data_IF_796345194478
#
_entry.id   IF_796345194478
#
_cell.length_a   1.000
_cell.length_b   1.000
_cell.length_c   1.000
_cell.angle_alpha   90.00
_cell.angle_beta   90.00
_cell.angle_gamma   90.00
#
_symmetry.space_group_name_H-M   'P 1'
#
loop_
_entity.id
_entity.type
_entity.pdbx_description
1 polymer ?
#
# COMPACT_ATOMS: atom_id res chain seq x y z
N UNK A 1 14.91 0.11 -11.93
CA UNK A 1 13.64 1.24 -11.25
C UNK A 1 14.43 0.53 -9.64
N UNK A 2 14.28 1.54 -8.86
CA UNK A 2 14.19 1.22 -7.52
C UNK A 2 12.95 1.24 -6.70
N UNK A 3 12.29 -0.06 -6.00
CA UNK A 3 11.12 -0.05 -5.48
C UNK A 3 11.04 -1.37 -4.79
N UNK A 4 9.85 -1.60 -3.90
CA UNK A 4 9.61 -3.02 -3.28
C UNK A 4 8.18 -2.42 -2.92
N UNK A 5 7.40 -3.78 -3.30
CA UNK A 5 5.97 -3.96 -3.19
C UNK A 5 5.70 -4.91 -1.78
N UNK A 6 5.27 -4.12 -0.56
CA UNK A 6 4.81 -5.01 0.37
C UNK A 6 3.44 -5.96 0.63
N UNK A 7 3.14 -6.83 -0.06
CA UNK A 7 2.06 -7.87 0.16
C UNK A 7 1.75 -8.68 1.33
N UNK A 8 1.09 -9.37 1.46
CA UNK A 8 0.61 -10.24 2.40
C UNK A 8 -0.30 -11.43 2.18
N UNK A 9 -0.32 -12.56 3.35
CA UNK A 9 -1.66 -13.70 2.84
C UNK A 9 -2.77 -13.14 3.28
N UNK A 10 -2.92 -11.97 4.29
CA UNK A 10 -4.29 -11.56 4.94
C UNK A 10 -4.26 -10.21 5.24
N UNK A 11 -5.04 -9.76 6.01
CA UNK A 11 -5.35 -8.48 7.04
C UNK A 11 -4.58 -9.08 8.50
N UNK A 12 -4.55 -8.02 8.69
CA UNK A 12 -3.22 -7.98 10.47
C UNK A 12 -2.32 -8.64 10.92
N UNK A 13 -1.53 -9.30 9.91
CA UNK A 13 -0.38 -9.98 9.67
C UNK A 13 0.66 -9.58 9.81
N UNK A 14 0.46 -8.12 9.99
CA UNK A 14 1.72 -6.77 9.89
C UNK A 14 2.86 -6.33 9.28
N UNK A 15 2.15 -6.44 8.17
CA UNK A 15 2.20 -5.62 6.76
C UNK A 15 3.39 -4.28 6.83
N UNK A 16 2.05 -3.61 7.49
CA UNK A 16 2.62 -2.38 7.95
C UNK A 16 3.83 -2.17 8.58
N UNK A 17 3.70 -2.73 9.89
CA UNK A 17 4.68 -2.91 11.14
C UNK A 17 6.53 -3.56 9.94
N UNK A 18 6.26 -4.37 9.08
CA UNK A 18 7.53 -4.73 8.08
C UNK A 18 7.75 -3.91 7.13
N UNK A 19 7.08 -2.96 6.75
CA UNK A 19 6.97 -2.00 5.66
C UNK A 19 7.72 -0.98 6.77
N UNK A 20 7.22 -0.58 7.75
CA UNK A 20 7.88 0.62 8.78
C UNK A 20 9.33 0.22 8.73
N UNK A 21 9.55 -1.14 8.99
CA UNK A 21 10.86 -1.84 9.69
C UNK A 21 11.95 -2.23 8.41
N UNK A 22 11.51 -1.82 7.23
CA UNK A 22 12.22 -2.05 5.87
C UNK A 22 12.35 -0.70 5.03
N UNK A 23 11.17 0.51 5.46
CA UNK A 23 11.38 1.55 5.94
C UNK A 23 12.88 2.23 6.40
N UNK A 24 12.67 2.08 7.71
CA UNK A 24 13.60 3.01 8.28
C UNK A 24 15.01 1.90 8.09
N UNK A 25 15.08 1.13 7.51
CA UNK A 25 16.53 0.30 6.81
C UNK A 25 16.91 0.92 5.83
N UNK A 26 15.75 1.60 5.16
CA UNK A 26 16.54 2.52 3.53
C UNK A 26 16.47 3.71 4.01
N UNK A 27 16.51 4.34 4.96
CA UNK A 27 16.36 5.86 5.53
C UNK A 27 17.63 6.05 6.41
N UNK A 28 18.25 4.61 7.23
CA UNK A 28 19.80 4.86 7.35
C UNK A 28 20.65 4.57 6.41
N UNK A 29 20.09 4.55 5.47
CA UNK A 29 21.31 3.97 3.79
C UNK A 29 21.55 5.27 3.24
N UNK A 30 20.95 7.05 3.95
CA UNK A 30 20.64 7.75 2.90
C UNK A 30 20.15 7.98 1.90
N UNK A 31 19.10 7.79 1.39
CA UNK A 31 17.85 7.16 0.49
C UNK A 31 17.01 7.86 0.25
N UNK A 32 16.78 9.04 -0.74
CA UNK A 32 16.12 9.81 -0.52
C UNK A 32 14.50 8.52 -0.67
N UNK A 33 13.34 8.18 0.15
CA UNK A 33 12.84 7.28 0.24
C UNK A 33 11.40 7.79 0.29
N UNK A 34 10.82 7.29 -0.93
CA UNK A 34 9.03 7.55 -0.55
C UNK A 34 8.41 6.37 -0.14
N UNK A 35 6.95 6.47 0.60
CA UNK A 35 6.36 5.15 1.04
C UNK A 35 5.20 5.83 0.45
N UNK A 36 4.34 4.61 -0.38
CA UNK A 36 3.13 5.03 -1.14
C UNK A 36 1.79 3.22 -0.87
N UNK A 37 0.66 3.87 -0.33
CA UNK A 37 -0.41 3.21 -0.16
C UNK A 37 -1.32 2.94 -1.31
N UNK A 38 -1.88 2.74 -2.31
CA UNK A 38 -2.80 2.57 -2.85
C UNK A 38 -4.54 3.24 -2.63
N UNK A 39 -4.75 2.31 -1.20
CA UNK A 39 -5.72 2.74 -0.77
C UNK A 39 -5.51 2.05 0.70
N UNK A 40 -6.52 2.86 1.45
CA UNK A 40 -6.53 2.54 2.98
C UNK A 40 -7.78 2.88 3.07
N UNK A 41 -8.19 1.84 4.08
CA UNK A 41 -9.77 2.04 4.81
C UNK A 41 -9.66 1.74 5.86
N UNK A 42 -10.46 2.61 6.94
CA UNK A 42 -10.46 2.82 8.45
C UNK A 42 -9.86 3.66 8.88
N UNK A 43 -9.62 4.86 8.12
CA UNK A 43 -9.11 5.53 9.12
C UNK A 43 -9.33 7.16 8.52
N UNK A 44 -10.21 7.98 9.19
CA UNK A 44 -10.80 9.44 9.05
C UNK A 44 -9.67 10.82 8.25
N UNK A 45 -8.25 10.75 8.62
CA UNK A 45 -7.13 11.31 8.29
C UNK A 45 -6.05 10.56 7.77
N UNK A 46 -4.98 10.93 7.18
CA UNK A 46 -4.13 10.20 6.60
C UNK A 46 -2.75 9.67 7.40
N UNK A 47 -2.32 10.45 8.71
CA UNK A 47 -1.91 10.43 9.81
C UNK A 47 -2.00 9.51 11.02
N UNK A 48 -3.38 8.77 10.92
CA UNK A 48 -3.69 7.90 11.68
C UNK A 48 -4.20 7.01 11.19
N UNK A 49 -3.78 6.84 9.90
CA UNK A 49 -3.37 5.51 8.91
C UNK A 49 -2.23 4.81 8.89
N UNK A 50 -2.43 3.89 8.24
CA UNK A 50 -1.49 2.83 8.42
C UNK A 50 -0.24 3.62 7.26
N UNK A 51 -0.60 4.35 6.57
CA UNK A 51 0.64 5.22 6.13
C UNK A 51 0.99 6.76 6.74
N UNK A 52 0.57 6.98 7.43
CA UNK A 52 0.94 8.12 8.63
C UNK A 52 2.04 7.44 9.31
N UNK A 53 1.52 6.13 9.89
CA UNK A 53 2.39 5.24 10.86
C UNK A 53 3.85 5.03 10.10
N UNK A 54 3.47 4.41 8.79
CA UNK A 54 4.95 3.63 8.46
C UNK A 54 5.87 5.50 8.50
N UNK A 55 5.26 6.59 7.99
CA UNK A 55 6.36 7.73 7.39
C UNK A 55 6.59 7.98 8.66
N UNK A 56 5.79 7.98 10.03
CA UNK A 56 6.88 8.91 11.35
C UNK A 56 7.77 7.14 11.87
N UNK A 57 7.35 6.47 12.13
CA UNK A 57 8.31 5.30 12.67
C UNK A 57 9.58 5.03 11.74
N UNK A 58 9.69 5.77 10.06
CA UNK A 58 11.00 5.49 9.55
C UNK A 58 11.47 6.89 9.72
N UNK A 59 10.73 8.20 9.59
CA UNK A 59 11.06 9.37 9.66
C UNK A 59 11.16 9.57 8.24
N UNK A 60 10.12 9.26 7.14
CA UNK A 60 10.33 9.04 6.04
C UNK A 60 9.85 11.09 6.19
N UNK A 61 10.49 11.79 4.87
CA UNK A 61 10.82 13.52 4.53
C UNK A 61 9.78 13.15 3.56
N UNK A 62 8.20 12.87 3.38
CA UNK A 62 7.36 12.90 2.12
C UNK A 62 5.84 13.74 2.67
N UNK A 63 5.93 14.72 1.75
CA UNK A 63 4.17 15.21 2.07
C UNK A 63 3.31 14.40 2.21
N UNK A 64 2.61 14.33 3.22
CA UNK A 64 1.66 13.59 3.65
C UNK A 64 0.40 13.12 2.75
N UNK A 65 -0.08 14.20 1.63
CA UNK A 65 -0.86 13.60 0.54
C UNK A 65 -0.08 12.87 -0.46
N UNK A 66 1.03 13.09 -0.60
CA UNK A 66 1.60 12.02 -1.16
C UNK A 66 1.68 10.52 -1.08
N UNK A 67 1.43 10.25 0.38
CA UNK A 67 1.51 8.88 0.93
C UNK A 67 0.16 7.56 0.33
N UNK A 68 -0.78 8.24 0.25
CA UNK A 68 -1.71 7.35 -0.78
C UNK A 68 -2.43 8.43 -1.49
N UNK A 69 -2.88 7.05 -2.43
CA UNK A 69 -4.07 8.00 -3.31
C UNK A 69 -5.50 7.88 -2.93
N UNK A 70 -6.07 7.05 -2.34
CA UNK A 70 -7.81 6.31 -1.81
C UNK A 70 -7.85 6.40 -0.21
N UNK A 71 -8.50 7.34 0.58
CA UNK A 71 -8.39 6.97 2.05
C UNK A 71 -10.06 6.96 2.39
N UNK A 72 -9.99 6.10 2.72
CA UNK A 72 -11.62 5.47 3.02
C UNK A 72 -12.04 5.49 4.76
N UNK A 73 -13.21 6.40 5.04
CA UNK A 73 -13.46 6.29 6.82
C UNK A 73 -13.88 4.83 7.02
N UNK A 74 -14.50 4.12 6.54
CA UNK A 74 -15.27 2.97 6.86
C UNK A 74 -14.10 1.74 6.75
N UNK A 75 -14.26 0.76 8.22
CA UNK A 75 -12.54 -0.07 8.47
C UNK A 75 -13.35 -0.96 7.58
N UNK A 76 -13.36 -1.29 6.01
CA UNK A 76 -14.05 -2.36 5.16
C UNK A 76 -12.69 -2.46 3.99
N UNK A 77 -12.88 -3.89 3.27
CA UNK A 77 -11.95 -3.87 2.34
C UNK A 77 -12.00 -2.88 1.63
N UNK A 78 -10.72 -2.11 0.61
CA UNK A 78 -11.10 -1.03 -0.33
C UNK A 78 -12.33 -0.93 -1.52
N UNK A 79 -12.56 -1.82 -1.81
CA UNK A 79 -13.73 -2.21 -2.88
C UNK A 79 -15.33 -1.61 -2.10
N UNK A 80 -15.36 -2.25 -0.89
CA UNK A 80 -16.38 -2.17 -0.01
C UNK A 80 -16.73 -0.91 0.27
N UNK A 81 -15.60 -0.30 1.04
CA UNK A 81 -15.24 0.83 1.57
C UNK A 81 -15.89 2.03 0.60
N UNK A 82 -15.05 2.19 -1.18
CA UNK A 82 -14.79 3.05 -1.93
C UNK A 82 -16.49 2.95 -2.43
N UNK A 83 -17.43 1.82 -2.55
CA UNK A 83 -18.18 1.54 -2.81
C UNK A 83 -19.74 2.46 -1.74
N UNK A 84 -19.33 2.40 -0.42
CA UNK A 84 -19.93 2.71 0.35
C UNK A 84 -19.78 4.45 0.38
N UNK A 85 -18.95 5.10 0.06
CA UNK A 85 -18.59 6.32 -0.61
C UNK A 85 -18.77 6.80 -1.68
N UNK A 86 -19.23 5.73 -2.80
CA UNK A 86 -19.12 6.36 -4.12
C UNK A 86 -18.23 6.63 -4.51
N UNK A 87 -16.77 6.04 -4.03
CA UNK A 87 -16.09 6.81 -4.55
C UNK A 87 -14.63 5.57 -5.14
N UNK A 88 -14.41 5.66 -6.35
CA UNK A 88 -14.32 4.30 -6.52
C UNK A 88 -12.97 4.42 -7.52
N UNK A 89 -11.77 3.59 -6.62
CA UNK A 89 -10.04 3.76 -7.29
C UNK A 89 -10.01 3.43 -8.66
N UNK A 90 -9.35 4.37 -9.14
CA UNK A 90 -9.08 4.22 -10.82
C UNK A 90 -7.27 4.19 -10.39
N UNK A 91 -7.27 2.79 -11.86
CA UNK A 91 -5.68 2.79 -11.99
C UNK A 91 -5.07 3.84 -12.29
N UNK A 92 -5.52 4.77 -13.20
CA UNK A 92 -5.11 5.73 -13.93
C UNK A 92 -4.09 6.89 -12.50
N UNK A 93 -5.22 7.45 -11.89
CA UNK A 93 -4.88 8.05 -10.59
C UNK A 93 -3.50 7.06 -9.69
N UNK A 94 -3.70 5.80 -9.57
CA UNK A 94 -3.17 5.77 -8.54
C UNK A 94 -1.48 5.42 -9.52
N UNK A 95 -1.16 4.82 -10.72
CA UNK A 95 -0.17 5.26 -11.66
C UNK A 95 0.01 6.40 -11.39
N UNK A 96 -0.60 7.32 -11.51
CA UNK A 96 -0.17 8.76 -11.73
C UNK A 96 0.43 9.35 -10.41
N UNK A 97 0.05 9.07 -9.46
CA UNK A 97 0.76 9.38 -8.09
C UNK A 97 2.29 8.54 -7.64
N UNK A 98 1.87 7.25 -8.26
CA UNK A 98 3.12 6.32 -7.85
C UNK A 98 4.27 6.75 -8.99
N UNK A 99 4.05 6.70 -10.25
CA UNK A 99 4.69 7.68 -11.26
C UNK A 99 5.44 8.82 -10.46
N UNK A 100 4.97 9.54 -10.06
CA UNK A 100 5.61 11.19 -9.66
C UNK A 100 6.36 10.90 -8.68
N UNK A 101 6.12 9.85 -7.68
CA UNK A 101 6.76 9.69 -6.96
C UNK A 101 7.90 8.79 -6.86
N UNK A 102 8.25 8.06 -7.95
CA UNK A 102 9.40 7.35 -8.58
C UNK A 102 10.55 8.12 -9.78
N UNK A 103 10.07 9.35 -9.75
CA UNK A 103 10.49 10.13 -10.38
C UNK A 103 11.49 11.20 -9.86
N UNK A 104 10.94 11.32 -8.24
CA UNK A 104 11.32 12.43 -7.45
C UNK A 104 12.07 12.04 -6.22
N UNK A 105 12.01 10.38 -6.56
CA UNK A 105 12.82 9.69 -4.92
C UNK A 105 13.64 8.77 -5.48
N UNK A 106 14.98 8.14 -4.80
CA UNK A 106 15.51 7.34 -5.21
C UNK A 106 14.86 5.98 -4.45
N UNK A 107 14.09 5.77 -4.07
CA UNK A 107 13.10 4.69 -3.59
C UNK A 107 12.00 4.68 -3.09
N UNK A 108 10.99 3.71 -4.12
CA UNK A 108 9.56 3.67 -3.69
C UNK A 108 9.17 2.59 -3.12
N UNK A 109 9.28 2.29 -1.41
CA UNK A 109 7.74 1.07 -0.91
C UNK A 109 6.66 1.43 -0.66
N UNK A 110 6.39 0.27 -1.35
CA UNK A 110 4.70 0.52 -2.36
C UNK A 110 3.90 -0.32 -0.69
N UNK A 111 3.03 -0.67 -0.37
CA UNK A 111 2.64 -1.30 0.53
C UNK A 111 0.93 -1.79 -0.04
N UNK A 112 0.35 -2.95 -0.02
CA UNK A 112 -0.93 -3.35 0.08
C UNK A 112 -1.75 -3.69 0.87
N UNK A 113 -3.25 -3.42 0.98
CA UNK A 113 -4.07 -4.21 1.97
C UNK A 113 -4.86 -5.46 1.71
N UNK A 114 -4.87 -6.05 2.81
CA UNK A 114 -5.58 -7.79 2.84
C UNK A 114 -4.29 -8.36 1.93
N UNK A 115 -4.15 -9.37 1.20
CA UNK A 115 -3.82 -10.11 0.37
C UNK A 115 -3.83 -9.59 -0.94
N UNK A 116 -2.63 -10.47 -2.07
CA UNK A 116 -2.51 -9.66 -3.40
C UNK A 116 -3.26 -10.05 -4.28
N UNK A 117 -4.70 -11.02 -3.82
CA UNK A 117 -5.43 -10.53 -4.37
C UNK A 117 -7.26 -10.39 -3.86
N UNK A 118 -6.46 -9.08 -2.95
CA UNK A 118 -7.24 -8.57 -2.82
C UNK A 118 -8.02 -7.48 -3.80
N UNK A 119 -9.21 -7.07 -3.47
CA UNK A 119 -10.18 -6.00 -4.38
C UNK A 119 -9.67 -5.12 -3.93
N UNK A 120 -9.47 -3.57 -4.84
CA UNK A 120 -9.40 -2.16 -4.44
C UNK A 120 -10.67 -1.60 -5.12
N UNK A 121 -11.44 -2.47 -6.49
CA UNK A 121 -12.93 -2.07 -7.03
C UNK A 121 -12.85 -3.53 -7.56
N UNK A 122 -14.72 -3.92 -7.24
CA UNK A 122 -15.21 -5.69 -7.56
C UNK A 122 -16.61 -4.49 -8.19
N UNK A 123 -16.54 -3.93 -9.41
CA UNK A 123 -18.30 -3.74 -9.74
C UNK A 123 -18.28 -4.47 -10.70
N UNK A 124 -19.65 -4.23 -11.55
CA UNK A 124 -20.42 -5.27 -12.65
C UNK A 124 -19.20 -5.16 -14.09
N UNK A 125 -18.54 -3.59 -14.18
CA UNK A 125 -17.59 -3.55 -15.29
C UNK A 125 -16.49 -3.25 -15.20
N UNK A 126 -16.29 -3.13 -13.73
CA UNK A 126 -14.69 -2.95 -13.36
C UNK A 126 -14.28 -3.52 -12.60
N UNK A 127 -13.06 -4.24 -12.62
CA UNK A 127 -12.72 -4.88 -11.25
C UNK A 127 -11.07 -4.57 -11.61
N UNK A 128 -9.94 -4.60 -10.16
CA UNK A 128 -9.14 -3.82 -10.07
C UNK A 128 -8.48 -4.45 -8.96
N UNK A 129 -7.19 -5.27 -8.57
CA UNK A 129 -7.46 -6.35 -7.62
C UNK A 129 -5.58 -5.44 -7.37
N UNK A 130 -5.13 -5.71 -5.68
CA UNK A 130 -3.51 -5.22 -5.36
C UNK A 130 -2.36 -6.21 -6.42
N UNK A 131 -2.70 -6.80 -7.56
CA UNK A 131 -2.18 -7.54 -7.99
C UNK A 131 -1.85 -6.82 -9.67
N UNK A 132 -3.30 -6.53 -10.01
CA UNK A 132 -2.66 -5.47 -11.10
C UNK A 132 -2.03 -4.69 -10.93
N UNK A 133 -2.36 -3.44 -9.80
CA UNK A 133 -1.63 -3.03 -9.55
C UNK A 133 -0.18 -2.92 -9.18
N UNK A 134 0.12 -4.42 -8.99
CA UNK A 134 1.37 -4.47 -8.48
C UNK A 134 2.52 -4.69 -9.85
N UNK A 135 1.68 -5.40 -10.92
CA UNK A 135 2.18 -5.78 -12.28
C UNK A 135 2.14 -4.21 -13.02
N UNK A 136 1.13 -3.71 -13.05
CA UNK A 136 1.28 -2.14 -13.67
C UNK A 136 2.77 -0.90 -13.10
N UNK A 137 2.73 -1.65 -11.76
CA UNK A 137 4.22 -0.36 -11.31
C UNK A 137 5.37 -1.22 -11.29
N UNK A 138 4.84 -2.49 -12.21
CA UNK A 138 6.71 -3.24 -12.25
C UNK A 138 7.29 -3.24 -11.19
N UNK A 139 7.05 -3.67 -9.98
CA UNK A 139 8.11 -3.82 -8.48
C UNK A 139 8.05 -5.33 -8.57
N UNK A 140 9.33 -5.87 -7.94
CA UNK A 140 9.28 -7.07 -7.20
C UNK A 140 8.06 -6.92 -5.57
N UNK A 141 7.88 -8.45 -4.65
CA UNK A 141 7.42 -7.77 -4.09
C UNK A 141 7.94 -8.62 -2.78
N UNK A 142 7.42 -8.60 -1.83
CA UNK A 142 7.92 -9.85 -0.64
C UNK A 142 6.42 -9.56 -0.23
N UNK A 143 6.11 -10.88 0.28
CA UNK A 143 5.20 -11.61 0.74
C UNK A 143 5.05 -11.51 2.79
N UNK A 144 3.98 -10.67 2.97
CA UNK A 144 4.42 -11.00 5.06
C UNK A 144 3.51 -12.32 4.90
N UNK A 145 3.95 -13.32 5.61
CA UNK A 145 2.87 -13.99 6.39
C UNK A 145 2.96 -14.55 7.80
N UNK A 146 1.63 -15.05 8.47
CA UNK A 146 2.17 -15.46 9.60
C UNK A 146 2.71 -16.99 9.90
N UNK A 147 3.30 -17.21 11.17
CA UNK A 147 4.37 -18.83 11.14
C UNK A 147 3.03 -19.64 12.09
N UNK A 148 2.09 -19.10 12.37
CA UNK A 148 1.01 -19.92 12.21
C UNK A 148 0.92 -21.61 11.87
N UNK A 149 0.27 -22.39 12.04
CA UNK A 149 -0.17 -23.39 11.15
C UNK A 149 -1.15 -22.93 10.35
N UNK A 150 -0.55 -23.93 9.27
CA UNK A 150 -1.61 -24.02 7.98
C UNK A 150 -1.20 -22.94 6.77
N UNK A 151 0.00 -22.03 7.17
CA UNK A 151 0.27 -20.95 6.42
C UNK A 151 1.00 -21.24 5.05
N UNK A 152 1.43 -22.80 4.80
CA UNK A 152 1.71 -23.07 3.77
C UNK A 152 0.70 -22.83 2.81
N UNK A 153 -0.30 -23.03 3.32
CA UNK A 153 -1.45 -22.77 2.37
C UNK A 153 -1.65 -21.81 1.51
N UNK A 154 -1.71 -20.76 2.33
CA UNK A 154 -2.39 -19.59 2.38
C UNK A 154 -1.07 -18.51 1.83
N UNK A 155 -0.05 -19.25 1.47
CA UNK A 155 1.57 -18.42 0.59
C UNK A 155 1.34 -19.26 -0.43
#
# INVERSE_FOLDING_TARGET
MRGLFVTGTGTDIGKTYVSAAIARELTKKNLKLAYYKAAVSGSDCIEHSDAGYVRDHANIKQCTESLLSYLYEKPLSPHLAGRGENRFAKLDKILEKFNALRDNYDYVLSEGAGGIICPVVWEKDCHLMYLDILKAMKLPCVVVADSKHGMVNST
#
